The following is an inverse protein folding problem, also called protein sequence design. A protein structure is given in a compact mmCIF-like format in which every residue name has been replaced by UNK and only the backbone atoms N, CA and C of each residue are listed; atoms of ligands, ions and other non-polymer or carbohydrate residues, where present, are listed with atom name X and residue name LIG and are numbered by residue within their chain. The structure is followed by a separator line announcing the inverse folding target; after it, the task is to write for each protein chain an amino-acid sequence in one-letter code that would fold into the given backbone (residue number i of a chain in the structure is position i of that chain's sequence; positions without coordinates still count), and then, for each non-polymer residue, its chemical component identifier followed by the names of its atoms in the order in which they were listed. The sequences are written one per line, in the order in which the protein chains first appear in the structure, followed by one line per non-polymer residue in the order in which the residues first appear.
data_IF_150408155723
#
_entry.id   IF_150408155723
#
_cell.length_a   1.000
_cell.length_b   1.000
_cell.length_c   1.000
_cell.angle_alpha   90.00
_cell.angle_beta   90.00
_cell.angle_gamma   90.00
#
_symmetry.space_group_name_H-M   'P 1'
#
loop_
_entity.id
_entity.type
_entity.pdbx_description
1 polymer ?
#
# COMPACT_ATOMS: atom_id res chain seq x y z
N UNK A 1 -37.41 0.09 -25.03
CA UNK A 1 -37.12 1.32 -25.35
C UNK A 1 -36.48 1.95 -23.36
N UNK A 2 -35.35 1.46 -22.96
CA UNK A 2 -34.54 1.69 -21.74
C UNK A 2 -34.30 3.37 -21.49
N UNK A 3 -34.80 3.99 -20.76
CA UNK A 3 -34.09 5.27 -20.16
C UNK A 3 -32.25 5.38 -20.46
N UNK A 4 -31.79 6.30 -20.62
CA UNK A 4 -31.29 6.52 -20.15
C UNK A 4 -29.67 6.56 -19.22
N UNK A 5 -28.53 6.64 -20.03
CA UNK A 5 -27.61 5.71 -18.67
C UNK A 5 -27.38 7.06 -17.75
N UNK A 6 -27.41 6.46 -16.88
CA UNK A 6 -26.68 7.46 -15.48
C UNK A 6 -25.25 7.14 -15.42
N UNK A 7 -24.79 7.71 -16.88
CA UNK A 7 -22.93 7.77 -16.86
C UNK A 7 -23.36 9.45 -16.29
N UNK A 8 -22.51 9.98 -15.63
CA UNK A 8 -22.08 11.52 -15.07
C UNK A 8 -21.99 11.25 -13.67
N UNK A 9 -22.52 11.20 -13.22
CA UNK A 9 -22.50 12.02 -11.58
C UNK A 9 -22.26 11.09 -10.30
N UNK A 10 -20.91 10.13 -9.94
CA UNK A 10 -20.16 9.86 -8.87
C UNK A 10 -19.32 11.14 -9.32
N UNK A 11 -19.53 12.42 -8.40
CA UNK A 11 -18.51 13.28 -7.93
C UNK A 11 -17.45 12.21 -7.54
N UNK A 12 -16.27 12.58 -7.46
CA UNK A 12 -15.21 11.94 -7.01
C UNK A 12 -15.16 12.23 -5.43
N UNK A 13 -15.56 11.15 -4.67
CA UNK A 13 -15.76 11.86 -3.27
C UNK A 13 -14.55 11.81 -3.03
N UNK A 14 -14.64 12.76 -2.34
CA UNK A 14 -13.02 13.52 -1.32
C UNK A 14 -13.15 13.28 -0.62
N UNK A 15 -12.03 12.22 0.00
CA UNK A 15 -11.88 11.21 1.07
C UNK A 15 -11.10 11.94 2.25
N UNK A 16 -10.19 13.27 1.75
CA UNK A 16 -9.93 14.21 2.91
C UNK A 16 -10.90 14.78 3.57
N UNK A 17 -11.63 15.74 2.43
CA UNK A 17 -12.78 16.47 2.75
C UNK A 17 -13.88 15.16 4.21
N UNK A 18 -14.30 14.48 3.71
CA UNK A 18 -14.94 13.21 4.55
C UNK A 18 -14.13 12.41 5.83
N UNK A 19 -12.89 12.72 5.48
CA UNK A 19 -12.42 12.16 6.79
C UNK A 19 -11.93 13.43 8.01
N UNK A 20 -12.01 14.43 7.51
CA UNK A 20 -12.38 16.05 8.02
C UNK A 20 -13.54 15.80 9.00
N UNK A 21 -14.83 15.71 8.01
CA UNK A 21 -16.18 15.97 8.55
C UNK A 21 -16.31 14.80 9.99
N UNK A 22 -15.75 13.70 9.79
CA UNK A 22 -16.26 12.76 10.72
C UNK A 22 -15.20 12.63 11.99
N UNK A 23 -13.94 13.19 11.67
CA UNK A 23 -13.34 13.63 12.84
C UNK A 23 -13.60 14.97 13.74
N UNK A 24 -14.27 15.94 12.77
CA UNK A 24 -15.58 16.93 13.61
C UNK A 24 -16.25 16.68 14.50
N UNK A 25 -17.04 15.22 13.64
CA UNK A 25 -18.29 15.28 14.69
C UNK A 25 -17.56 14.35 15.44
N UNK A 26 -16.63 13.65 15.57
CA UNK A 26 -16.08 12.05 16.78
C UNK A 26 -15.67 13.44 17.80
N UNK A 27 -15.41 14.86 17.62
CA UNK A 27 -15.10 15.72 18.73
C UNK A 27 -16.31 16.06 19.44
N UNK A 28 -17.39 16.31 18.98
CA UNK A 28 -18.84 16.34 19.47
C UNK A 28 -19.09 15.17 20.65
N UNK A 29 -20.08 15.79 21.66
CA UNK A 29 -20.90 14.89 22.50
C UNK A 29 -21.54 14.01 21.71
N UNK A 30 -22.08 13.82 21.16
CA UNK A 30 -22.86 13.11 20.19
C UNK A 30 -21.75 12.05 19.18
N UNK A 31 -20.73 12.43 19.05
CA UNK A 31 -19.73 11.45 17.80
C UNK A 31 -18.75 10.59 18.91
N UNK A 32 -18.47 10.81 20.01
CA UNK A 32 -17.42 10.25 20.42
C UNK A 32 -17.27 9.18 21.00
N UNK A 33 -18.74 8.65 21.31
CA UNK A 33 -19.28 7.10 21.76
C UNK A 33 -18.64 6.55 20.36
N UNK A 34 -19.12 6.44 19.14
CA UNK A 34 -19.03 6.04 17.72
C UNK A 34 -17.96 6.15 17.30
N UNK A 35 -17.00 7.21 17.56
CA UNK A 35 -15.20 7.32 17.34
C UNK A 35 -14.82 6.51 18.22
N UNK A 36 -15.13 5.93 19.46
CA UNK A 36 -14.55 4.40 20.12
C UNK A 36 -14.69 3.50 19.43
N UNK A 37 -16.32 2.79 18.91
CA UNK A 37 -16.84 2.01 18.22
C UNK A 37 -15.69 1.93 16.77
N UNK A 38 -15.92 3.00 16.49
CA UNK A 38 -15.39 2.69 14.84
C UNK A 38 -13.97 2.80 14.64
N UNK A 39 -12.92 3.31 15.61
CA UNK A 39 -11.78 3.22 15.83
C UNK A 39 -11.50 1.37 16.32
N UNK A 40 -11.88 0.55 17.04
CA UNK A 40 -12.36 -0.55 17.29
C UNK A 40 -12.70 -1.25 15.87
N UNK A 41 -13.74 -1.21 14.78
CA UNK A 41 -14.05 -1.47 13.98
C UNK A 41 -12.62 -1.53 12.47
N UNK A 42 -12.22 -0.18 12.83
CA UNK A 42 -10.99 -0.06 12.16
C UNK A 42 -9.77 -1.76 12.06
N UNK A 43 -9.63 -1.26 13.78
CA UNK A 43 -8.74 -2.29 13.65
C UNK A 43 -8.95 -3.80 13.88
N UNK A 44 -10.36 -4.30 13.78
CA UNK A 44 -10.54 -5.40 13.82
C UNK A 44 -10.90 -5.79 12.05
N UNK A 45 -11.06 -5.17 11.26
CA UNK A 45 -11.71 -5.16 10.00
C UNK A 45 -10.80 -4.80 8.85
N UNK A 46 -10.38 -3.80 9.20
CA UNK A 46 -9.54 -3.47 8.17
C UNK A 46 -7.97 -3.39 8.04
N UNK A 47 -6.68 -3.93 6.84
CA UNK A 47 -5.88 -4.07 7.17
C UNK A 47 -4.64 -3.19 6.83
N UNK A 48 -4.86 -1.51 6.82
CA UNK A 48 -4.83 -0.35 6.64
C UNK A 48 -2.82 -0.34 7.82
N UNK A 49 -3.21 -0.91 8.94
CA UNK A 49 -2.00 -1.38 9.35
C UNK A 49 -1.21 -2.12 9.44
N UNK A 50 -1.22 -3.35 8.95
CA UNK A 50 -1.08 -4.58 8.91
C UNK A 50 -1.79 -5.45 10.60
N UNK A 51 -1.46 -6.83 10.39
CA UNK A 51 -2.35 -7.42 11.03
C UNK A 51 -1.62 -7.47 12.11
N UNK A 52 -0.07 -6.98 12.41
CA UNK A 52 0.68 -7.30 13.74
C UNK A 52 0.47 -6.05 14.31
N UNK A 53 0.38 -5.03 13.77
CA UNK A 53 0.13 -3.42 14.28
C UNK A 53 -1.34 -3.69 14.97
N UNK A 54 -2.31 -3.54 14.32
CA UNK A 54 -3.78 -3.45 14.60
C UNK A 54 -3.90 -4.97 15.78
N UNK A 55 -3.27 -5.74 15.68
CA UNK A 55 -3.59 -6.90 17.19
C UNK A 55 -2.66 -6.05 18.10
N UNK A 56 -1.36 -5.36 18.32
CA UNK A 56 -0.69 -4.45 18.94
C UNK A 56 -1.68 -3.43 19.69
N UNK A 57 -2.14 -2.83 19.02
CA UNK A 57 -3.13 -1.67 18.67
C UNK A 57 -4.37 -2.07 19.25
N UNK A 58 -5.26 -3.43 19.32
CA UNK A 58 -6.24 -3.77 20.17
C UNK A 58 -5.51 -4.22 21.31
N UNK A 59 -4.86 -4.73 22.05
CA UNK A 59 -4.22 -4.95 23.19
C UNK A 59 -3.87 -3.74 24.03
N UNK A 60 -3.29 -2.65 23.15
CA UNK A 60 -2.89 -1.13 23.86
C UNK A 60 -4.30 -0.34 24.25
N UNK A 61 -5.82 -0.25 23.12
CA UNK A 61 -6.90 0.04 23.36
C UNK A 61 -8.23 -0.84 24.48
N UNK A 62 -7.35 -1.73 25.08
CA UNK A 62 -8.10 -2.65 25.98
C UNK A 62 -9.67 -3.00 25.18
N UNK A 63 -10.61 -2.30 25.91
CA UNK A 63 -12.00 -2.79 26.05
C UNK A 63 -12.70 -1.80 25.32
N UNK A 64 -12.02 -0.50 24.97
CA UNK A 64 -12.61 0.48 23.81
C UNK A 64 -13.28 -0.10 22.85
N UNK A 65 -14.33 0.18 22.77
CA UNK A 65 -15.31 0.73 21.45
C UNK A 65 -15.69 -0.77 21.35
N UNK A 66 -15.47 -2.10 22.15
CA UNK A 66 -15.86 -3.05 21.86
C UNK A 66 -17.37 -3.30 22.12
N UNK A 67 -18.04 -4.56 20.75
CA UNK A 67 -19.32 -4.72 20.82
C UNK A 67 -19.68 -4.99 21.82
N UNK A 68 -20.93 -4.69 22.23
CA UNK A 68 -21.81 -5.21 23.14
C UNK A 68 -21.86 -6.49 22.72
N UNK A 69 -22.05 -7.44 23.97
CA UNK A 69 -22.23 -9.31 23.66
C UNK A 69 -23.35 -9.52 23.10
N UNK A 70 -23.43 -10.19 22.13
CA UNK A 70 -24.81 -10.74 20.91
C UNK A 70 -25.06 -9.71 19.76
N UNK A 71 -24.35 -8.42 19.55
CA UNK A 71 -24.28 -8.01 18.93
C UNK A 71 -23.70 -8.15 17.41
N UNK A 72 -24.00 -8.44 15.92
CA UNK A 72 -23.35 -8.42 14.69
C UNK A 72 -22.80 -7.29 14.53
N UNK A 73 -23.57 -5.90 14.16
CA UNK A 73 -23.13 -4.87 13.71
C UNK A 73 -22.69 -3.92 14.67
N UNK A 74 -21.62 -2.89 14.09
CA UNK A 74 -20.71 -2.17 14.60
C UNK A 74 -21.97 -1.24 15.50
N UNK A 75 -22.10 -0.27 16.11
CA UNK A 75 -22.84 0.65 17.23
C UNK A 75 -22.78 1.65 16.21
N UNK A 76 -23.84 2.73 15.55
CA UNK A 76 -23.79 3.68 14.76
C UNK A 76 -24.86 4.71 14.93
N UNK A 77 -24.60 6.14 14.71
CA UNK A 77 -25.16 7.02 15.76
C UNK A 77 -26.37 7.00 14.59
N UNK A 78 -27.92 7.34 15.26
CA UNK A 78 -29.26 7.41 14.94
C UNK A 78 -29.44 8.19 13.60
N UNK A 79 -28.60 9.39 13.36
CA UNK A 79 -28.54 10.42 12.56
C UNK A 79 -27.77 9.63 11.39
N UNK A 80 -28.90 9.16 10.24
CA UNK A 80 -29.24 8.43 9.34
C UNK A 80 -27.73 10.02 8.07
N UNK A 81 -27.83 10.38 8.23
CA UNK A 81 -26.62 11.22 7.71
C UNK A 81 -25.02 10.68 8.19
N UNK A 82 -24.75 10.52 9.25
CA UNK A 82 -23.70 10.17 10.17
C UNK A 82 -23.38 8.38 10.10
N UNK A 83 -24.32 8.19 10.22
CA UNK A 83 -24.26 6.57 10.02
C UNK A 83 -23.69 6.40 8.39
N UNK A 84 -24.38 7.11 7.71
CA UNK A 84 -24.39 6.78 6.19
C UNK A 84 -22.48 7.06 5.58
N UNK A 85 -22.29 8.14 6.44
CA UNK A 85 -20.89 8.99 6.74
C UNK A 85 -19.92 7.54 7.15
N UNK A 86 -20.18 6.80 8.18
CA UNK A 86 -19.42 6.60 9.24
C UNK A 86 -19.19 4.92 8.00
N UNK A 87 -19.98 4.24 7.12
CA UNK A 87 -20.69 3.46 6.54
C UNK A 87 -19.13 3.45 5.41
N UNK A 88 -19.82 4.38 4.64
CA UNK A 88 -19.25 4.97 3.21
C UNK A 88 -17.64 5.19 3.15
N UNK A 89 -17.14 5.48 4.91
CA UNK A 89 -15.64 5.71 4.58
C UNK A 89 -15.04 4.66 5.36
N UNK A 90 -16.01 3.58 6.04
CA UNK A 90 -15.48 1.89 6.18
C UNK A 90 -15.30 1.82 5.13
N UNK A 91 -16.37 1.72 3.91
CA UNK A 91 -15.94 0.88 2.58
C UNK A 91 -14.66 1.72 1.97
N UNK A 92 -13.96 2.55 2.05
CA UNK A 92 -13.38 3.20 1.61
C UNK A 92 -12.19 2.53 2.36
N UNK A 93 -12.26 2.79 3.99
CA UNK A 93 -11.03 1.96 4.29
C UNK A 93 -11.03 0.09 3.92
N UNK A 94 -11.81 -0.27 3.52
CA UNK A 94 -12.11 -1.53 3.19
C UNK A 94 -11.25 -2.03 2.22
N UNK A 95 -11.47 -0.79 1.15
CA UNK A 95 -11.14 -0.99 0.07
C UNK A 95 -9.57 -1.16 -0.41
N UNK A 96 -8.92 -0.66 0.20
CA UNK A 96 -7.28 -0.77 0.44
C UNK A 96 -7.41 -2.53 0.25
N UNK A 97 -8.15 -3.36 0.03
CA UNK A 97 -8.01 -5.33 0.15
C UNK A 97 -8.76 -5.83 -0.80
N UNK A 98 -8.43 -6.09 -1.54
CA UNK A 98 -7.29 -5.51 -2.55
C UNK A 98 -7.50 -5.02 -3.81
N UNK A 99 -7.49 -3.83 -3.83
CA UNK A 99 -7.80 -3.09 -4.89
C UNK A 99 -6.59 -2.75 -6.09
N UNK A 100 -6.99 -2.23 -7.41
CA UNK A 100 -5.53 -1.78 -8.10
C UNK A 100 -4.82 -0.40 -8.16
N UNK A 101 -3.64 -0.50 -8.86
CA UNK A 101 -2.48 0.32 -8.32
C UNK A 101 -2.58 1.80 -7.98
N UNK A 102 -3.36 2.11 -8.30
CA UNK A 102 -3.66 3.90 -8.31
C UNK A 102 -4.18 4.12 -7.07
N UNK A 103 -5.36 3.12 -6.58
CA UNK A 103 -6.06 3.20 -4.94
C UNK A 103 -4.74 2.62 -4.03
N UNK A 104 -3.53 2.52 -4.03
CA UNK A 104 -2.47 2.46 -3.20
C UNK A 104 -1.93 3.73 -2.65
N UNK A 105 -2.41 4.72 -3.32
CA UNK A 105 -1.97 6.08 -3.16
C UNK A 105 -2.88 6.62 -1.76
N UNK A 106 -4.04 6.06 -1.48
CA UNK A 106 -4.41 5.96 -0.30
C UNK A 106 -4.22 5.34 1.13
N UNK A 107 -3.21 4.55 1.20
CA UNK A 107 -2.31 3.96 2.32
C UNK A 107 -2.28 5.17 2.97
N UNK A 108 -1.49 6.02 2.81
CA UNK A 108 -1.05 6.94 3.61
C UNK A 108 -2.00 8.13 4.12
N UNK A 109 -3.29 8.42 3.33
CA UNK A 109 -4.36 9.17 4.20
C UNK A 109 -5.80 8.41 4.81
N UNK A 110 -4.93 7.00 4.84
CA UNK A 110 -6.11 6.17 5.76
C UNK A 110 -5.23 5.77 6.82
N UNK A 111 -3.87 5.52 7.14
CA UNK A 111 -3.07 5.90 8.34
C UNK A 111 -3.11 7.01 9.28
N UNK A 112 -2.70 7.49 8.18
CA UNK A 112 -3.11 9.20 9.02
C UNK A 112 -4.24 9.33 9.69
N UNK A 113 -5.76 9.17 9.11
CA UNK A 113 -7.08 8.98 10.10
C UNK A 113 -7.03 8.32 10.84
N UNK A 114 -6.50 6.98 11.01
CA UNK A 114 -6.49 6.34 12.24
C UNK A 114 -5.29 6.64 13.29
N UNK A 115 -4.45 7.38 13.02
CA UNK A 115 -3.62 8.08 13.85
C UNK A 115 -4.43 9.37 14.50
N UNK A 116 -5.11 10.18 13.62
CA UNK A 116 -5.31 11.26 13.83
C UNK A 116 -7.18 10.83 15.19
N UNK A 117 -7.37 9.96 14.79
CA UNK A 117 -8.82 9.42 15.41
C UNK A 117 -7.66 8.97 17.16
N UNK A 118 -7.08 8.76 16.86
CA UNK A 118 -6.46 8.40 18.54
C UNK A 118 -5.51 9.27 18.85
N UNK A 119 -5.46 10.73 18.02
CA UNK A 119 -5.17 11.71 19.25
C UNK A 119 -6.38 12.62 19.14
N UNK A 120 -7.41 12.46 19.30
CA UNK A 120 -9.03 13.02 20.03
C UNK A 120 -8.78 13.14 21.18
N UNK A 121 -8.69 14.29 21.49
CA UNK A 121 -9.00 14.29 23.22
C UNK A 121 -9.73 14.25 23.63
N UNK A 122 -10.74 14.77 22.83
CA UNK A 122 -12.47 14.26 23.67
C UNK A 122 -12.64 12.70 23.51
N UNK A 123 -11.73 11.76 22.63
CA UNK A 123 -11.84 10.34 23.18
C UNK A 123 -11.39 9.99 24.09
N UNK A 124 -9.80 10.44 24.30
CA UNK A 124 -9.07 9.97 25.43
C UNK A 124 -9.56 10.76 26.37
N UNK A 125 -10.04 12.01 26.73
CA UNK A 125 -10.66 12.44 27.88
C UNK A 125 -11.79 11.21 28.77
N UNK A 126 -12.67 11.14 27.84
CA UNK A 126 -14.07 10.28 27.63
C UNK A 126 -13.79 8.60 28.29
N UNK A 127 -12.89 8.17 28.09
CA UNK A 127 -12.26 6.81 28.11
C UNK A 127 -11.06 7.07 29.25
N UNK A 128 -10.49 8.11 29.75
CA UNK A 128 -9.56 8.19 30.49
C UNK A 128 -9.43 7.09 31.92
N UNK A 129 -10.19 6.66 32.27
CA UNK A 129 -10.52 5.48 32.92
C UNK A 129 -9.84 4.13 32.88
N UNK A 130 -10.07 4.10 31.35
CA UNK A 130 -9.26 3.17 31.34
C UNK A 130 -7.96 2.55 31.14
N UNK A 131 -7.35 3.69 31.21
CA UNK A 131 -5.60 3.77 31.97
C UNK A 131 -5.08 3.72 30.36
N UNK A 132 -5.42 4.26 29.45
CA UNK A 132 -5.13 3.96 28.03
C UNK A 132 -3.86 4.30 27.53
N UNK A 133 -2.66 4.09 27.68
CA UNK A 133 -1.38 5.06 26.72
C UNK A 133 -1.29 5.07 25.51
N UNK A 134 -2.32 6.20 25.13
CA UNK A 134 -1.88 7.10 23.62
C UNK A 134 -0.97 7.13 22.92
N UNK A 135 -0.02 7.89 23.55
CA UNK A 135 1.13 8.59 23.19
C UNK A 135 1.67 6.72 22.85
N UNK A 136 1.74 5.66 22.83
CA UNK A 136 1.64 4.27 22.53
C UNK A 136 1.50 3.82 21.49
N UNK A 137 -0.29 4.20 21.78
CA UNK A 137 -1.17 3.62 20.52
C UNK A 137 -1.01 4.76 19.22
N UNK A 138 -0.27 6.30 19.43
CA UNK A 138 -0.21 6.79 18.38
C UNK A 138 0.93 6.77 17.73
N UNK A 139 2.22 6.32 18.51
CA UNK A 139 3.47 6.03 17.55
C UNK A 139 3.45 4.73 16.78
N UNK A 140 2.79 3.60 17.43
CA UNK A 140 2.60 2.36 16.66
C UNK A 140 2.07 2.81 14.94
N UNK A 141 0.93 3.71 15.15
CA UNK A 141 0.49 3.83 14.21
C UNK A 141 1.31 4.93 13.03
N UNK A 142 1.96 5.80 13.86
CA UNK A 142 3.21 6.40 13.58
C UNK A 142 4.21 5.71 12.39
N UNK A 143 5.15 4.49 13.42
CA UNK A 143 6.16 3.64 12.91
C UNK A 143 5.51 3.43 11.96
N UNK A 144 4.04 2.69 11.59
CA UNK A 144 3.60 1.96 10.42
C UNK A 144 3.55 2.95 8.60
N UNK A 145 3.20 3.64 9.67
CA UNK A 145 2.88 4.66 8.30
C UNK A 145 3.96 5.19 8.12
N UNK A 146 5.25 5.97 8.43
CA UNK A 146 6.63 5.69 7.88
C UNK A 146 7.23 4.59 7.27
N UNK A 147 7.31 3.41 7.70
CA UNK A 147 7.55 2.09 7.35
C UNK A 147 7.04 1.99 5.64
N UNK A 148 5.26 2.38 5.81
CA UNK A 148 4.31 1.81 4.42
C UNK A 148 5.40 3.37 3.84
N UNK A 149 5.38 4.45 4.24
CA UNK A 149 5.83 5.48 3.19
C UNK A 149 7.61 5.33 3.01
N UNK A 150 8.36 4.64 3.80
CA UNK A 150 9.52 4.18 3.40
C UNK A 150 9.75 3.42 1.97
N UNK A 151 8.68 2.29 1.87
CA UNK A 151 8.75 1.04 1.47
C UNK A 151 7.84 1.88 -0.05
N UNK A 152 7.33 2.82 -0.33
CA UNK A 152 6.81 2.93 -1.62
C UNK A 152 7.93 3.76 -1.99
N UNK A 153 8.41 5.05 -1.59
CA UNK A 153 9.36 5.59 -1.95
C UNK A 153 10.57 4.94 -2.45
N UNK A 154 10.61 3.61 -1.98
CA UNK A 154 11.99 2.43 -2.73
C UNK A 154 11.52 1.51 -3.31
N UNK A 155 10.18 1.33 -3.48
CA UNK A 155 9.56 0.58 -4.98
C UNK A 155 9.31 1.44 -5.85
N UNK A 156 9.19 2.65 -5.88
CA UNK A 156 8.94 3.46 -6.82
C UNK A 156 10.11 3.64 -7.52
N UNK A 157 11.08 3.99 -7.23
CA UNK A 157 12.44 4.13 -7.72
C UNK A 157 13.43 2.70 -7.84
N UNK A 158 13.75 1.58 -7.15
CA UNK A 158 13.68 0.68 -7.21
C UNK A 158 14.25 0.03 -5.77
N UNK A 159 13.70 -1.46 -5.89
CA UNK A 159 13.93 -2.04 -4.54
C UNK A 159 14.68 -2.46 -4.13
N UNK A 160 15.72 -3.29 -4.80
CA UNK A 160 17.41 -3.03 -4.36
C UNK A 160 17.88 -2.01 -3.48
N UNK A 161 17.15 -0.79 -3.56
CA UNK A 161 17.77 0.17 -2.81
C UNK A 161 17.39 -0.34 -0.91
N UNK A 162 16.77 -0.57 -0.62
CA UNK A 162 16.52 -1.24 0.39
C UNK A 162 17.46 -2.01 1.03
N UNK A 163 17.96 -1.86 2.31
CA UNK A 163 18.52 -2.79 2.51
C UNK A 163 18.23 -4.63 3.07
N UNK A 164 18.75 -5.42 2.31
CA UNK A 164 18.22 -7.03 2.45
C UNK A 164 17.73 -6.95 4.10
N UNK A 165 17.87 -6.44 5.02
CA UNK A 165 17.08 -7.29 6.30
C UNK A 165 15.89 -6.57 6.97
N UNK A 166 16.30 -5.26 5.87
CA UNK A 166 15.12 -4.23 6.46
C UNK A 166 13.65 -4.74 5.02
N UNK A 167 14.12 -5.21 3.63
CA UNK A 167 13.37 -5.63 2.61
C UNK A 167 12.44 -6.78 3.81
N UNK A 168 13.42 -7.94 4.04
CA UNK A 168 12.95 -9.28 4.40
C UNK A 168 11.58 -8.85 5.91
N UNK A 169 11.90 -8.11 6.51
CA UNK A 169 11.14 -7.76 7.60
C UNK A 169 9.80 -6.75 7.22
N UNK A 170 9.99 -5.93 5.83
CA UNK A 170 9.08 -5.15 5.33
C UNK A 170 7.83 -5.93 4.45
N UNK A 171 8.45 -6.48 3.73
CA UNK A 171 7.83 -7.22 2.56
C UNK A 171 6.56 -8.32 3.12
N UNK A 172 6.23 -9.01 4.35
CA UNK A 172 5.16 -9.31 4.49
C UNK A 172 4.14 -8.12 5.12
N UNK A 173 4.53 -7.60 6.09
CA UNK A 173 3.52 -6.43 6.19
C UNK A 173 3.00 -5.60 4.73
N UNK A 174 4.25 -5.58 3.66
CA UNK A 174 3.31 -4.57 2.61
C UNK A 174 2.69 -5.74 1.75
N UNK A 175 2.54 -6.77 1.95
CA UNK A 175 1.49 -7.98 1.30
C UNK A 175 0.44 -7.61 2.08
N UNK A 176 0.29 -7.74 3.17
CA UNK A 176 -1.17 -7.20 3.79
C UNK A 176 -1.63 -5.75 3.43
N UNK A 177 -0.89 -5.30 3.60
CA UNK A 177 -1.22 -3.66 3.49
C UNK A 177 -1.65 -3.06 1.87
N UNK A 178 -0.47 -3.77 1.15
CA UNK A 178 -0.47 -2.82 -0.53
C UNK A 178 -0.34 -4.55 -1.29
N UNK A 179 -1.53 -5.40 -1.38
CA UNK A 179 -1.00 -6.79 -1.69
C UNK A 179 -0.60 -6.89 -3.57
N UNK A 180 -1.17 -5.99 -4.17
CA UNK A 180 -0.80 -5.68 -5.60
C UNK A 180 0.67 -5.45 -5.81
N UNK A 181 0.88 -4.19 -5.56
CA UNK A 181 2.56 -3.82 -5.52
C UNK A 181 3.14 -4.64 -5.47
N UNK A 182 3.21 -5.50 -4.13
CA UNK A 182 4.10 -6.54 -3.62
C UNK A 182 4.32 -7.90 -4.92
N UNK A 183 3.22 -8.29 -5.73
CA UNK A 183 3.03 -9.07 -6.27
C UNK A 183 3.55 -8.50 -7.83
N UNK A 184 3.34 -7.55 -7.88
CA UNK A 184 4.26 -6.39 -9.76
C UNK A 184 5.84 -6.55 -9.14
N UNK A 185 6.01 -6.35 -7.91
CA UNK A 185 7.57 -6.24 -7.69
C UNK A 185 8.29 -7.07 -7.42
N UNK A 186 7.44 -8.49 -7.01
CA UNK A 186 7.95 -10.22 -7.14
C UNK A 186 8.25 -10.15 -8.51
N UNK A 187 7.60 -10.14 -9.33
CA UNK A 187 7.81 -10.41 -10.89
C UNK A 187 8.75 -9.23 -11.74
N UNK A 188 9.00 -8.43 -11.08
CA UNK A 188 10.17 -7.56 -11.48
C UNK A 188 11.57 -7.88 -11.06
N UNK A 189 11.17 -8.25 -9.67
CA UNK A 189 12.54 -9.27 -9.23
C UNK A 189 13.03 -9.71 -10.02
N UNK A 190 12.11 -11.08 -10.24
CA UNK A 190 12.59 -12.70 -10.60
C UNK A 190 13.15 -12.20 -12.20
N UNK A 191 12.15 -11.23 -12.72
CA UNK A 191 12.65 -10.70 -14.22
C UNK A 191 14.04 -10.53 -14.15
N UNK A 192 14.18 -9.65 -13.74
CA UNK A 192 16.17 -9.50 -13.47
C UNK A 192 16.89 -10.69 -12.89
N UNK A 193 16.56 -11.33 -12.24
CA UNK A 193 17.18 -12.45 -11.68
C UNK A 193 17.29 -13.51 -12.96
N UNK A 194 16.22 -13.63 -13.59
CA UNK A 194 16.29 -14.63 -14.59
C UNK A 194 16.86 -13.85 -15.59
N UNK A 195 17.15 -12.31 -15.89
CA UNK A 195 18.21 -11.77 -16.64
C UNK A 195 19.76 -11.70 -16.38
N UNK A 196 19.66 -11.46 -15.37
CA UNK A 196 21.06 -11.88 -14.64
C UNK A 196 21.82 -13.25 -15.02
N UNK A 197 21.05 -14.63 -14.52
CA UNK A 197 21.45 -15.41 -14.95
C UNK A 197 21.32 -16.00 -16.18
N UNK A 198 20.64 -15.55 -17.13
CA UNK A 198 20.96 -15.63 -18.52
C UNK A 198 22.20 -14.90 -19.03
N UNK A 199 22.49 -13.69 -18.22
CA UNK A 199 23.89 -12.35 -19.40
C UNK A 199 24.75 -13.91 -18.43
N UNK A 200 25.26 -14.51 -17.55
CA UNK A 200 25.97 -15.26 -16.84
C UNK A 200 26.43 -16.55 -17.61
N UNK A 201 25.65 -17.12 -18.28
CA UNK A 201 25.20 -18.13 -19.15
C UNK A 201 25.90 -17.81 -20.29
N UNK A 202 25.02 -16.62 -20.80
CA UNK A 202 25.80 -16.19 -21.98
C UNK A 202 27.38 -15.67 -21.65
N UNK A 203 27.67 -14.91 -21.32
CA UNK A 203 29.12 -14.96 -20.24
C UNK A 203 30.13 -16.12 -20.75
N UNK A 204 29.26 -17.31 -19.68
CA UNK A 204 29.94 -18.62 -19.65
C UNK A 204 30.23 -19.43 -20.97
N UNK A 205 29.70 -19.52 -22.00
CA UNK A 205 29.39 -20.06 -23.22
C UNK A 205 30.62 -19.34 -24.27
N UNK A 206 30.20 -17.93 -23.91
CA UNK A 206 31.48 -16.84 -24.78
C UNK A 206 33.33 -16.68 -24.48
N UNK A 207 33.47 -18.36 -24.77
CA UNK A 207 34.97 -18.50 -24.92
C UNK A 207 35.78 -19.40 -25.70
N UNK A 208 34.85 -19.96 -27.46
CA UNK A 208 35.06 -20.35 -27.55
C UNK A 208 35.04 -20.07 -29.33
N UNK A 209 35.93 -18.68 -29.83
CA UNK A 209 36.19 -18.06 -30.67
C UNK A 209 36.41 -19.46 -32.05
N UNK A 210 35.92 -19.64 -33.22
CA UNK A 210 35.92 -20.51 -33.90
C UNK A 210 37.11 -19.84 -34.74
N UNK A 211 38.08 -20.68 -34.62
CA UNK A 211 39.01 -20.48 -35.36
C UNK A 211 38.81 -19.76 -37.20
N UNK A 212 39.25 -18.85 -37.24
CA UNK A 212 39.03 -18.33 -38.85
C UNK A 212 39.42 -19.26 -39.50
N UNK A 213 38.68 -20.08 -40.46
CA UNK A 213 38.88 -20.98 -42.08
C UNK A 213 39.00 -19.24 -42.65
N UNK A 214 40.07 -19.24 -43.02
CA UNK A 214 39.99 -18.83 -44.44
C UNK A 214 38.79 -18.94 -45.67
N UNK A 215 38.59 -17.16 -45.83
CA UNK A 215 37.88 -17.13 -46.55
C UNK A 215 38.60 -16.24 -47.52
N UNK A 216 38.47 -17.14 -49.30
CA UNK A 216 39.72 -16.46 -49.82
C UNK A 216 39.42 -15.34 -50.59
N UNK A 217 40.65 -14.82 -50.99
CA UNK A 217 40.64 -13.52 -50.91
C UNK A 217 40.52 -12.46 -52.13
N UNK A 218 40.10 -11.19 -51.59
CA UNK A 218 39.97 -10.20 -52.82
C UNK A 218 40.94 -9.54 -53.41
N UNK A 219 42.38 -10.23 -52.83
CA UNK A 219 43.24 -9.87 -53.40
C UNK A 219 43.83 -9.59 -55.19
N UNK A 220 43.04 -10.41 -56.09
CA UNK A 220 43.52 -11.02 -57.09
C UNK A 220 43.09 -9.72 -58.32
N UNK A 221 41.53 -8.97 -58.03
CA UNK A 221 41.27 -8.16 -58.77
C UNK A 221 41.56 -7.12 -59.14
N UNK A 222 42.89 -6.64 -58.76
CA UNK A 222 44.05 -4.94 -58.50
C UNK A 222 45.46 -5.49 -59.46
N UNK A 223 44.91 -6.90 -60.29
CA UNK A 223 46.55 -7.21 -61.16
C UNK A 223 46.15 -7.18 -62.71
N UNK A 224 44.86 -6.53 -63.05
CA UNK A 224 44.95 -6.79 -64.36
C UNK A 224 44.79 -4.92 -65.33
N UNK A 225 45.22 -3.82 -64.51
CA UNK A 225 45.23 -2.69 -65.35
C UNK A 225 46.34 -1.72 -64.86
N UNK A 226 47.23 -2.58 -65.06
CA UNK A 226 48.69 -2.43 -65.38
C UNK A 226 49.28 -3.45 -65.87
N UNK A 227 49.39 -3.46 -67.01
CA UNK A 227 50.44 -3.70 -68.25
C UNK A 227 49.72 -3.46 -69.70
N UNK A 228 49.54 -1.67 -69.99
CA UNK A 228 48.91 -1.45 -71.57
C UNK A 228 49.86 -1.83 -72.29
N UNK A 229 49.53 -2.24 -73.18
CA UNK A 229 50.90 -2.00 -74.59
C UNK A 229 50.61 -3.05 -76.03
N UNK A 230 49.50 -2.02 -76.47
CA UNK A 230 49.68 -2.07 -78.33
C UNK A 230 48.54 -2.99 -78.70
#
# INVERSE_FOLDING_TARGET
MFAQGDDLHTAHIDWDQRAGELLSYFRTPAGVPFAAFFLREILEHYTILGRDANDALLVAVKTLGQRPPNQTAWPRPNDEYWAERIRSFGGFLYASNPEPYFEQQHIGPKQTFAYDLLGLHQLQNAYANLGINWTRCRNLVQGRAELTSRYIEATDMDLTRMPAPVRAATEPIMQEVIPHRSRRDQRRAEMAESARAANERAASQGSSIPAQTNAPGWNTVRRHVQDGGL
#
